data_IF_827846403970
#
_entry.id   IF_827846403970
#
_cell.length_a   1.000
_cell.length_b   1.000
_cell.length_c   1.000
_cell.angle_alpha   90.00
_cell.angle_beta   90.00
_cell.angle_gamma   90.00
#
_symmetry.space_group_name_H-M   'P 1'
#
loop_
_entity.id
_entity.type
_entity.pdbx_description
1 polymer ?
#
# COMPACT_ATOMS: atom_id res chain seq x y z
N UNK A 1 -12.71 -10.75 -2.27
CA UNK A 1 -13.83 -11.44 -2.53
C UNK A 1 -14.10 -12.25 -3.62
N UNK A 2 -14.71 -11.92 -4.57
CA UNK A 2 -14.88 -12.56 -5.54
C UNK A 2 -13.38 -13.39 -6.14
N UNK A 3 -12.45 -13.09 -6.44
CA UNK A 3 -11.09 -13.28 -6.53
C UNK A 3 -10.60 -14.77 -5.20
N UNK A 4 -10.76 -14.41 -4.16
CA UNK A 4 -10.25 -15.23 -2.71
C UNK A 4 -11.00 -16.46 -2.83
N UNK A 5 -12.16 -16.26 -3.30
CA UNK A 5 -13.51 -17.11 -2.96
C UNK A 5 -13.37 -18.27 -4.24
N UNK A 6 -12.71 -18.35 -5.22
CA UNK A 6 -12.28 -18.81 -6.34
C UNK A 6 -10.91 -19.81 -6.23
N UNK A 7 -10.23 -19.57 -4.90
CA UNK A 7 -8.91 -20.25 -5.12
C UNK A 7 -9.13 -20.94 -4.12
N UNK A 8 -8.64 -22.03 -4.15
CA UNK A 8 -8.71 -23.82 -3.80
C UNK A 8 -7.84 -23.98 -2.44
N UNK A 9 -7.02 -22.76 -2.17
CA UNK A 9 -6.14 -22.21 -0.97
C UNK A 9 -6.37 -21.03 -0.72
N UNK A 10 -6.09 -20.98 0.87
CA UNK A 10 -6.33 -19.67 1.14
C UNK A 10 -5.58 -18.75 0.85
N UNK A 11 -4.27 -19.05 0.26
CA UNK A 11 -2.93 -18.63 -0.58
C UNK A 11 -2.24 -17.85 0.37
N UNK A 12 -1.01 -17.36 0.04
CA UNK A 12 -0.07 -16.28 1.05
C UNK A 12 -0.63 -15.09 0.93
N UNK A 13 -0.85 -14.45 1.85
CA UNK A 13 -1.29 -12.88 1.62
C UNK A 13 -1.01 -12.47 0.66
N UNK A 14 0.48 -12.55 0.48
CA UNK A 14 1.40 -11.29 -0.44
C UNK A 14 0.46 -11.73 -1.75
N UNK A 15 0.19 -13.30 -2.27
CA UNK A 15 -0.51 -13.13 -3.67
C UNK A 15 -2.22 -12.73 -3.67
N UNK A 16 -2.57 -12.42 -2.59
CA UNK A 16 -3.84 -11.55 -2.68
C UNK A 16 -4.04 -10.37 -3.91
N UNK A 17 -4.67 -9.94 -4.32
CA UNK A 17 -4.82 -8.95 -5.63
C UNK A 17 -5.35 -7.59 -4.28
N UNK A 18 -3.66 -6.94 -4.68
CA UNK A 18 -3.47 -5.41 -3.96
C UNK A 18 -3.61 -4.80 -5.38
N UNK A 19 -3.62 -3.64 -5.98
CA UNK A 19 -3.83 -2.97 -6.43
C UNK A 19 -2.92 -2.03 -6.92
N UNK A 20 -1.95 -2.01 -5.65
CA UNK A 20 -1.27 -0.71 -5.59
C UNK A 20 0.23 -1.18 -4.73
N UNK A 21 0.14 -2.20 -4.81
CA UNK A 21 2.18 -2.90 -4.24
C UNK A 21 3.19 -2.83 -5.22
N UNK A 22 4.25 -2.49 -5.09
CA UNK A 22 5.39 -2.52 -6.14
C UNK A 22 5.17 -1.65 -7.32
N UNK A 23 4.37 -0.50 -7.19
CA UNK A 23 3.63 0.73 -7.89
C UNK A 23 3.72 2.48 -7.24
N UNK A 24 4.96 1.94 -6.60
CA UNK A 24 5.06 3.61 -5.91
C UNK A 24 5.99 4.27 -6.97
N UNK A 25 5.56 5.60 -6.93
CA UNK A 25 5.27 6.42 -8.25
C UNK A 25 4.85 6.13 -9.87
N UNK A 26 3.80 5.19 -9.61
CA UNK A 26 3.32 5.15 -10.99
C UNK A 26 1.77 5.47 -10.61
N UNK A 27 0.84 5.61 -11.39
CA UNK A 27 -0.38 6.05 -11.71
C UNK A 27 -1.39 4.95 -11.22
N UNK A 28 -2.26 5.59 -10.27
CA UNK A 28 -3.37 4.24 -9.05
C UNK A 28 -3.90 3.81 -10.57
N UNK A 29 -4.04 2.70 -10.59
CA UNK A 29 -5.40 2.16 -11.41
C UNK A 29 -7.09 2.61 -11.13
N UNK A 30 -7.31 2.69 -10.27
CA UNK A 30 -8.56 3.11 -9.97
C UNK A 30 -8.64 5.05 -10.43
N UNK A 31 -8.00 6.07 -9.70
CA UNK A 31 -7.90 7.31 -9.71
C UNK A 31 -7.21 8.16 -10.35
N UNK A 32 -6.06 7.51 -10.78
CA UNK A 32 -4.86 8.14 -11.83
C UNK A 32 -3.72 8.77 -10.54
N UNK A 33 -3.98 8.86 -9.41
CA UNK A 33 -3.16 10.00 -9.38
C UNK A 33 -1.74 8.49 -8.50
N UNK A 34 -1.26 9.34 -8.00
CA UNK A 34 0.56 9.32 -7.87
C UNK A 34 0.42 7.78 -6.67
N UNK A 35 0.21 6.72 -6.87
CA UNK A 35 0.87 5.49 -5.27
C UNK A 35 2.05 6.37 -4.90
N UNK A 36 2.14 6.21 -3.44
CA UNK A 36 2.95 6.64 -2.44
C UNK A 36 3.29 5.77 -1.73
N UNK A 37 4.65 5.55 -0.92
CA UNK A 37 4.89 4.70 0.13
C UNK A 37 4.85 5.63 1.54
N UNK A 38 4.74 4.94 2.47
CA UNK A 38 4.37 4.78 3.57
C UNK A 38 5.80 4.19 4.25
N UNK A 39 6.97 4.27 5.03
CA UNK A 39 7.52 3.20 5.85
C UNK A 39 6.91 3.60 7.15
N UNK A 40 7.14 2.14 7.55
CA UNK A 40 7.08 1.82 8.97
C UNK A 40 8.09 0.65 9.63
N UNK A 41 8.45 1.15 10.90
CA UNK A 41 9.67 0.15 11.26
C UNK A 41 10.36 -0.96 10.66
N UNK A 42 9.18 -1.76 10.39
CA UNK A 42 9.63 -3.45 9.66
C UNK A 42 9.27 -3.51 7.99
N UNK A 43 8.33 -2.64 7.76
CA UNK A 43 7.82 -2.99 6.51
C UNK A 43 7.77 -1.67 5.98
N UNK A 44 7.69 -1.85 4.52
CA UNK A 44 6.73 -0.41 3.59
C UNK A 44 5.68 -1.05 3.16
N UNK A 45 4.17 0.05 3.22
CA UNK A 45 3.40 -0.08 2.21
C UNK A 45 3.25 0.72 0.99
N UNK A 46 2.73 0.63 -0.04
CA UNK A 46 2.32 1.33 -1.31
C UNK A 46 0.88 1.69 -1.05
N UNK A 47 0.37 2.96 -1.13
CA UNK A 47 -1.12 3.76 -1.00
C UNK A 47 -1.47 4.58 -1.88
N UNK A 48 -2.50 4.81 -2.55
CA UNK A 48 -3.05 5.76 -3.08
C UNK A 48 -3.58 6.76 -2.24
N UNK A 49 -3.44 7.78 -2.24
CA UNK A 49 -3.22 8.89 -0.89
C UNK A 49 -4.96 9.11 -1.64
N UNK A 50 -5.67 9.61 -2.51
CA UNK A 50 -6.76 9.54 -2.76
C UNK A 50 -8.60 8.56 -2.64
N UNK A 51 -7.33 7.64 -3.30
CA UNK A 51 -8.89 5.63 -2.77
C UNK A 51 -8.65 5.69 -1.42
N UNK A 52 -7.13 6.13 -0.60
CA UNK A 52 -7.08 5.09 0.90
C UNK A 52 -7.29 6.04 2.01
N UNK A 53 -6.82 7.49 1.78
CA UNK A 53 -6.81 8.50 2.75
C UNK A 53 -7.28 9.78 2.66
N UNK A 54 -8.63 9.85 1.96
CA UNK A 54 -9.22 10.93 1.61
C UNK A 54 -8.44 11.90 1.16
N UNK A 55 -7.20 11.96 0.71
CA UNK A 55 -6.50 12.80 -0.25
C UNK A 55 -5.26 13.02 0.74
N UNK A 56 -4.91 12.62 2.27
CA UNK A 56 -4.52 12.77 3.04
C UNK A 56 -2.81 12.12 2.84
N UNK A 57 -1.86 12.89 2.68
CA UNK A 57 -0.25 12.14 2.87
C UNK A 57 -0.18 11.52 4.17
N UNK A 58 0.39 10.21 4.11
CA UNK A 58 1.13 9.99 5.42
C UNK A 58 2.35 9.99 5.60
N UNK A 59 2.85 10.49 6.36
CA UNK A 59 4.16 10.52 6.95
C UNK A 59 5.00 9.44 7.49
N UNK A 60 6.38 8.52 6.73
CA UNK A 60 6.96 7.88 8.05
C UNK A 60 6.52 7.70 9.43
N UNK A 61 6.49 6.10 9.82
CA UNK A 61 6.50 5.96 11.11
C UNK A 61 7.34 5.29 11.59
N UNK A 62 8.79 5.72 11.10
CA UNK A 62 9.84 4.73 11.64
C UNK A 62 10.38 6.13 12.42
N UNK A 63 10.45 5.55 13.68
CA UNK A 63 10.87 5.92 14.73
C UNK A 63 12.48 7.22 14.42
N UNK A 64 11.96 8.32 14.36
CA UNK A 64 13.38 9.20 13.36
C UNK A 64 14.44 9.03 14.80
N UNK A 65 15.82 8.44 14.57
CA UNK A 65 16.52 7.54 16.11
C UNK A 65 17.21 8.50 15.37
N UNK A 66 16.98 9.99 16.17
CA UNK A 66 17.20 11.50 16.48
C UNK A 66 16.32 12.40 17.06
N UNK A 67 16.01 11.70 18.62
CA UNK A 67 16.39 12.07 19.88
C UNK A 67 17.78 11.94 20.26
N UNK A 68 19.13 12.76 20.38
CA UNK A 68 20.16 12.43 21.09
C UNK A 68 20.11 12.91 22.54
#
# INVERSE_FOLDING_TARGET
LTHERALDDIGRSADRPNAVHHRVGSGCPVCGDEVRSVEYRRYTVAYCPTCQTGGKVLADNTTSRFLR
#
